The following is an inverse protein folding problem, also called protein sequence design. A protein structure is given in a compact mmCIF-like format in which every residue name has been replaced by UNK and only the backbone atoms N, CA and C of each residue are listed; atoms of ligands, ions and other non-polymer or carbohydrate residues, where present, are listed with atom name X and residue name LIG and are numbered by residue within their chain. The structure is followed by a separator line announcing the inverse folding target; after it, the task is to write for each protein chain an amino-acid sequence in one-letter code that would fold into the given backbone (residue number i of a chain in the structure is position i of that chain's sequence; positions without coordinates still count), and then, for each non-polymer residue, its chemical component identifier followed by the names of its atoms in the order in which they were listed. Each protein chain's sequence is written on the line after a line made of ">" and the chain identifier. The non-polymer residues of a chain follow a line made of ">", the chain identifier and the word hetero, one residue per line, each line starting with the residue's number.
data_IF_259587347408
#
_entry.id   IF_259587347408
#
_cell.length_a   1.000
_cell.length_b   1.000
_cell.length_c   1.000
_cell.angle_alpha   90.00
_cell.angle_beta   90.00
_cell.angle_gamma   90.00
#
_symmetry.space_group_name_H-M   'P 1'
#
loop_
_entity.id
_entity.type
_entity.pdbx_description
1 polymer ?
#
# COMPACT_ATOMS: atom_id res chain seq x y z
N UNK A 1 15.61 1.30 -5.86
CA UNK A 1 14.92 0.31 -5.63
C UNK A 1 15.19 0.38 -4.23
N UNK A 2 16.07 0.34 -2.88
CA UNK A 2 15.56 0.39 -1.40
C UNK A 2 14.76 1.60 -1.29
N UNK A 3 14.97 2.85 -1.81
CA UNK A 3 14.49 4.26 -1.21
C UNK A 3 13.16 3.94 -1.65
N UNK A 4 13.23 3.73 -2.87
CA UNK A 4 11.30 3.41 -3.60
C UNK A 4 10.28 2.97 -3.10
N UNK A 5 10.98 1.66 -2.54
CA UNK A 5 10.20 0.68 -1.49
C UNK A 5 10.22 1.38 -0.03
N UNK A 6 10.72 1.80 0.08
CA UNK A 6 10.72 2.20 2.12
C UNK A 6 9.76 3.87 1.36
N UNK A 7 10.00 4.50 0.51
CA UNK A 7 9.09 5.61 0.14
C UNK A 7 7.29 5.37 0.36
N UNK A 8 7.50 4.10 -1.02
CA UNK A 8 6.00 3.20 -0.89
C UNK A 8 5.41 2.47 -0.13
N UNK A 9 6.46 2.05 0.59
CA UNK A 9 5.79 1.43 2.50
C UNK A 9 5.18 2.70 2.98
N UNK A 10 5.75 3.93 3.36
CA UNK A 10 5.20 5.20 4.26
C UNK A 10 4.22 5.55 3.30
N UNK A 11 3.90 5.63 2.12
CA UNK A 11 2.59 6.21 1.38
C UNK A 11 1.81 4.49 1.21
N UNK A 12 1.88 3.20 1.36
CA UNK A 12 1.00 2.59 2.00
C UNK A 12 0.44 2.46 3.40
N UNK A 13 1.20 3.06 4.26
CA UNK A 13 1.05 3.54 5.86
C UNK A 13 -0.65 4.82 5.63
N UNK A 14 0.13 5.42 5.27
CA UNK A 14 -0.62 7.20 4.99
C UNK A 14 -1.73 6.54 4.26
N UNK A 15 -2.21 5.81 3.36
CA UNK A 15 -3.18 5.34 2.34
C UNK A 15 -4.09 4.77 3.58
N UNK A 16 -3.50 3.19 4.46
CA UNK A 16 -4.29 2.86 5.13
C UNK A 16 -4.96 4.03 6.33
N UNK A 17 -4.38 4.68 6.55
CA UNK A 17 -4.32 5.56 7.92
C UNK A 17 -6.08 6.97 7.28
N UNK A 18 -6.08 6.98 6.07
CA UNK A 18 -6.30 7.66 5.32
C UNK A 18 -8.38 6.94 5.02
N UNK A 19 -7.98 5.57 4.45
CA UNK A 19 -9.35 4.85 4.49
C UNK A 19 -9.66 5.11 5.62
N UNK A 20 -8.97 4.80 7.25
CA UNK A 20 -9.52 4.42 8.04
C UNK A 20 -10.13 5.71 8.80
N UNK A 21 -9.95 6.89 8.26
CA UNK A 21 -10.49 8.02 8.88
C UNK A 21 -11.41 8.49 8.07
N UNK A 22 -11.37 8.31 6.69
CA UNK A 22 -12.52 7.58 6.19
C UNK A 22 -14.29 7.00 6.11
N UNK A 23 -13.63 5.82 7.06
CA UNK A 23 -14.85 4.83 7.40
C UNK A 23 -15.42 5.42 8.54
N UNK A 24 -14.35 6.07 9.73
CA UNK A 24 -14.75 7.04 11.04
C UNK A 24 -15.48 7.87 10.27
N UNK A 25 -15.65 8.75 9.52
CA UNK A 25 -16.39 9.64 9.15
C UNK A 25 -17.40 9.36 8.59
N UNK A 26 -18.17 8.64 8.38
CA UNK A 26 -19.38 7.82 8.10
C UNK A 26 -19.44 7.84 6.45
N UNK A 27 -18.30 7.50 5.48
CA UNK A 27 -17.92 7.60 4.06
C UNK A 27 -18.82 6.49 3.63
N UNK A 28 -19.56 6.25 2.29
CA UNK A 28 -20.41 5.62 1.67
C UNK A 28 -20.00 4.08 1.33
N UNK A 29 -20.51 2.85 2.54
CA UNK A 29 -19.75 1.50 1.86
C UNK A 29 -19.31 1.24 0.74
N UNK A 30 -19.39 1.98 -0.33
CA UNK A 30 -18.77 1.54 -1.69
C UNK A 30 -17.59 2.03 -2.01
N UNK A 31 -16.99 3.32 -1.30
CA UNK A 31 -15.34 3.70 -0.94
C UNK A 31 -14.85 3.02 -0.02
N UNK A 32 -15.13 2.81 0.93
CA UNK A 32 -14.26 1.74 1.69
C UNK A 32 -13.80 0.13 0.87
N UNK A 33 -14.57 -0.48 -0.20
CA UNK A 33 -14.52 -1.17 -1.18
C UNK A 33 -13.36 -1.01 -2.07
N UNK A 34 -13.36 0.27 -2.07
CA UNK A 34 -12.90 0.73 -3.45
C UNK A 34 -10.91 1.02 -2.44
N UNK A 35 -11.31 1.85 -1.47
CA UNK A 35 -10.20 1.64 -0.67
C UNK A 35 -9.42 0.39 -0.25
N UNK A 36 -10.32 -0.60 -0.20
CA UNK A 36 -9.28 -2.08 0.28
C UNK A 36 -9.16 -2.90 -0.90
N UNK A 37 -9.56 -2.29 -2.11
CA UNK A 37 -8.77 -2.94 -3.10
C UNK A 37 -7.36 -2.11 -3.67
N UNK A 38 -7.76 -0.77 -3.37
CA UNK A 38 -6.63 -0.29 -3.62
C UNK A 38 -5.31 -0.09 -2.89
N UNK A 39 -5.32 -0.60 -1.55
CA UNK A 39 -4.27 -1.17 -0.57
C UNK A 39 -4.02 -2.19 -0.91
N UNK A 40 -4.49 -2.99 -1.15
CA UNK A 40 -4.36 -4.55 -1.70
C UNK A 40 -3.49 -4.64 -2.63
N UNK A 41 -3.44 -3.75 -3.99
CA UNK A 41 -3.37 -3.70 -5.07
C UNK A 41 -1.46 -2.97 -4.78
N UNK A 42 -1.46 -1.88 -3.90
CA UNK A 42 -0.40 -1.08 -3.35
C UNK A 42 0.62 -2.34 -2.33
N UNK A 43 -0.31 -3.26 -1.83
CA UNK A 43 0.68 -4.41 -1.03
C UNK A 43 0.95 -5.43 -1.88
N UNK A 44 0.54 -5.43 -3.19
CA UNK A 44 0.86 -6.84 -3.96
C UNK A 44 2.13 -6.08 -4.74
N UNK A 45 1.87 -4.86 -5.05
CA UNK A 45 2.82 -4.35 -5.63
C UNK A 45 4.36 -3.86 -5.18
N UNK A 46 4.18 -3.80 -3.83
CA UNK A 46 5.78 -3.42 -2.87
C UNK A 46 6.19 -5.31 -2.54
N UNK A 47 5.07 -6.06 -2.22
CA UNK A 47 5.58 -7.65 -2.02
C UNK A 47 6.41 -7.77 -3.76
N UNK A 48 6.43 -7.85 -4.68
CA UNK A 48 7.18 -8.23 -5.73
C UNK A 48 8.24 -7.02 -6.14
N UNK A 49 8.12 -6.00 -5.37
CA UNK A 49 9.46 -4.87 -5.14
C UNK A 49 10.67 -5.10 -4.36
N UNK A 50 10.14 -6.03 -3.19
CA UNK A 50 10.76 -6.36 -2.30
C UNK A 50 11.67 -7.98 -2.83
N UNK A 51 10.90 -8.82 -3.13
CA UNK A 51 11.09 -9.85 -4.05
C UNK A 51 12.34 -9.43 -5.09
N UNK A 52 12.30 -8.11 -5.68
CA UNK A 52 13.08 -7.59 -7.05
C UNK A 52 14.46 -6.98 -6.40
N UNK A 53 14.44 -6.43 -4.90
CA UNK A 53 15.22 -6.06 -3.91
C UNK A 53 16.05 -7.66 -3.84
N UNK A 54 15.60 -8.54 -2.70
CA UNK A 54 16.21 -9.30 -2.36
C UNK A 54 16.95 -10.30 -3.96
N UNK A 55 16.58 -10.62 -4.76
CA UNK A 55 16.91 -10.59 -5.91
C UNK A 55 18.31 -10.09 -6.57
N UNK A 56 18.17 -8.66 -6.89
CA UNK A 56 19.48 -7.78 -6.94
C UNK A 56 20.04 -7.72 -5.84
N UNK A 57 19.76 -8.27 -4.61
CA UNK A 57 21.16 -8.23 -3.53
C UNK A 57 21.54 -9.94 -3.43
N UNK A 58 21.00 -10.67 -3.99
CA UNK A 58 21.47 -11.97 -4.40
C UNK A 58 22.69 -12.41 -5.18
N UNK A 59 22.73 -11.23 -6.17
CA UNK A 59 23.08 -11.40 -7.28
C UNK A 59 24.58 -10.27 -7.49
#
# INVERSE_FOLDING_TARGET
>A
SLFVVAIAALNLVLDFDIIEQADEQGAPKYVEWFGAMALVATLIWLYIEILRLISKLRR
#
